data_IF_568703822192
#
_entry.id   IF_568703822192
#
_cell.length_a   1.000
_cell.length_b   1.000
_cell.length_c   1.000
_cell.angle_alpha   90.00
_cell.angle_beta   90.00
_cell.angle_gamma   90.00
#
_symmetry.space_group_name_H-M   'P 1'
#
loop_
_entity.id
_entity.type
_entity.pdbx_description
1 polymer ?
#
# COMPACT_ATOMS: atom_id res chain seq x y z
N UNK A 1 3.09 -9.40 -21.49
CA UNK A 1 2.55 -8.83 -20.92
C UNK A 1 1.75 -7.65 -21.63
N UNK A 2 0.73 -7.40 -21.04
CA UNK A 2 -0.32 -6.11 -21.42
C UNK A 2 0.38 -4.93 -21.02
N UNK A 3 0.11 -3.84 -21.46
CA UNK A 3 0.63 -2.17 -21.27
C UNK A 3 -0.24 -2.27 -19.45
N UNK A 4 -1.01 -2.40 -19.24
CA UNK A 4 -1.27 -2.10 -18.72
C UNK A 4 -1.68 -3.13 -17.15
N UNK A 5 -1.68 -4.30 -17.80
CA UNK A 5 -0.52 -5.50 -16.70
C UNK A 5 0.69 -4.71 -16.32
N UNK A 6 1.87 -4.14 -17.35
CA UNK A 6 3.00 -3.70 -16.47
C UNK A 6 2.93 -2.02 -15.85
N UNK A 7 1.74 -1.50 -16.10
CA UNK A 7 1.90 -0.26 -15.35
C UNK A 7 1.25 -1.33 -13.90
N UNK A 8 -0.02 -1.70 -13.64
CA UNK A 8 0.32 -2.66 -12.74
C UNK A 8 1.39 -3.04 -11.67
N UNK A 9 2.12 -3.72 -12.24
CA UNK A 9 3.51 -4.48 -11.61
C UNK A 9 4.64 -3.11 -11.30
N UNK A 10 4.48 -2.14 -12.15
CA UNK A 10 5.53 -1.00 -11.86
C UNK A 10 4.60 -0.32 -10.40
N UNK A 11 3.45 -0.07 -10.68
CA UNK A 11 2.70 0.72 -9.68
C UNK A 11 3.32 -0.35 -7.91
N UNK A 12 3.18 -1.85 -8.18
CA UNK A 12 3.14 -2.72 -7.55
C UNK A 12 4.82 -2.47 -6.37
N UNK A 13 5.50 -2.83 -7.61
CA UNK A 13 7.11 -2.64 -6.90
C UNK A 13 7.70 -1.09 -6.32
N UNK A 14 7.13 -0.21 -6.71
CA UNK A 14 7.33 1.53 -6.57
C UNK A 14 7.06 1.23 -5.04
N UNK A 15 5.52 1.00 -5.04
CA UNK A 15 4.94 0.91 -3.58
C UNK A 15 5.45 0.23 -2.83
N UNK A 16 5.71 -0.90 -2.78
CA UNK A 16 6.58 -2.23 -1.79
C UNK A 16 8.16 -1.05 -1.25
N UNK A 17 8.84 -0.72 -2.65
CA UNK A 17 9.90 0.02 -1.70
C UNK A 17 9.61 0.91 -0.89
N UNK A 18 8.23 2.10 -1.39
CA UNK A 18 7.72 2.41 -0.72
C UNK A 18 7.46 2.70 0.63
N UNK A 19 6.89 1.39 0.76
CA UNK A 19 6.70 0.61 2.07
C UNK A 19 8.02 0.66 3.01
N UNK A 20 9.38 0.05 2.29
CA UNK A 20 10.75 -0.58 2.59
C UNK A 20 11.10 1.09 3.10
N UNK A 21 10.93 2.09 2.46
CA UNK A 21 11.63 3.50 2.30
C UNK A 21 10.59 4.31 3.91
N UNK A 22 9.44 4.00 3.85
CA UNK A 22 8.56 4.21 5.18
C UNK A 22 9.33 3.82 6.16
N UNK A 23 9.54 2.25 6.47
CA UNK A 23 10.20 2.10 7.40
C UNK A 23 11.49 2.00 7.85
N UNK A 24 12.65 2.59 6.84
CA UNK A 24 13.67 3.19 7.37
C UNK A 24 13.20 4.88 7.73
N UNK A 25 12.34 5.68 7.49
CA UNK A 25 11.82 6.95 7.85
C UNK A 25 11.64 6.67 9.37
N UNK A 26 11.09 6.01 9.44
CA UNK A 26 10.54 5.16 11.54
C UNK A 26 11.70 5.22 12.12
N UNK A 27 12.54 4.04 11.56
CA UNK A 27 13.86 3.38 11.96
C UNK A 27 14.88 4.72 12.46
N UNK A 28 15.48 5.15 11.52
CA UNK A 28 16.13 6.18 11.48
C UNK A 28 15.44 7.77 12.48
N UNK A 29 14.05 8.31 12.95
CA UNK A 29 13.17 9.02 13.13
C UNK A 29 13.44 10.00 12.61
N UNK A 30 13.36 9.93 11.23
CA UNK A 30 13.35 10.89 10.01
C UNK A 30 11.93 11.47 10.16
N UNK A 31 10.92 11.03 10.46
CA UNK A 31 9.44 10.82 10.67
C UNK A 31 9.12 12.75 10.50
N UNK A 32 9.51 13.49 10.86
CA UNK A 32 9.52 14.94 10.89
C UNK A 32 10.88 15.72 10.72
N UNK A 33 11.69 15.03 9.56
CA UNK A 33 12.68 15.76 9.09
C UNK A 33 12.17 17.40 8.40
N UNK A 34 10.84 16.91 7.75
CA UNK A 34 10.31 17.87 6.83
C UNK A 34 9.92 19.24 8.05
N UNK A 35 9.33 19.07 9.23
CA UNK A 35 8.45 19.30 10.47
C UNK A 35 7.07 19.06 10.14
N UNK A 36 6.22 19.98 10.68
CA UNK A 36 4.46 19.91 10.28
C UNK A 36 4.37 20.07 8.61
N UNK A 37 5.54 20.92 7.84
CA UNK A 37 4.95 21.61 6.44
C UNK A 37 4.43 20.33 5.76
N UNK A 38 3.32 20.40 4.94
CA UNK A 38 2.84 19.38 4.10
C UNK A 38 1.79 20.14 3.28
N UNK A 39 1.86 19.82 1.97
CA UNK A 39 3.20 19.37 1.24
C UNK A 39 4.62 19.22 0.93
N UNK A 40 4.54 20.75 1.27
CA UNK A 40 6.09 21.36 0.73
C UNK A 40 7.12 20.85 2.31
N UNK A 41 8.06 20.47 2.20
CA UNK A 41 9.29 20.04 3.46
C UNK A 41 9.44 21.55 3.63
N UNK A 42 9.80 21.80 4.92
CA UNK A 42 10.03 23.23 5.65
C UNK A 42 9.91 24.41 4.44
N UNK A 43 8.78 24.17 4.26
CA UNK A 43 8.02 25.50 3.51
C UNK A 43 8.47 25.84 2.19
N UNK A 44 9.60 25.24 1.25
CA UNK A 44 10.25 24.77 0.27
C UNK A 44 10.42 23.42 -0.61
N UNK A 45 10.67 23.54 -1.85
CA UNK A 45 10.28 22.76 -2.68
C UNK A 45 11.66 21.57 -2.68
N UNK A 46 12.68 22.71 -2.45
CA UNK A 46 14.35 21.51 -2.42
C UNK A 46 14.27 22.05 -1.26
N UNK A 47 14.57 20.85 0.02
CA UNK A 47 14.74 21.00 1.45
C UNK A 47 16.10 21.22 1.31
N UNK A 48 16.74 21.55 3.06
CA UNK A 48 17.85 21.38 3.18
C UNK A 48 18.63 19.95 3.11
N UNK A 49 19.96 19.97 2.74
CA UNK A 49 20.76 18.95 3.18
C UNK A 49 20.68 17.90 4.47
N UNK A 50 20.59 18.39 5.35
CA UNK A 50 20.53 17.42 6.66
C UNK A 50 20.05 15.78 6.32
N UNK A 51 20.66 14.92 6.86
CA UNK A 51 19.83 13.29 6.53
C UNK A 51 18.55 13.35 6.94
N UNK A 52 17.94 13.71 8.15
CA UNK A 52 16.51 13.16 8.21
C UNK A 52 15.73 14.11 7.25
N UNK A 53 16.22 15.41 6.83
CA UNK A 53 15.24 16.28 6.00
C UNK A 53 15.19 15.21 4.48
N UNK A 54 16.33 15.11 4.53
CA UNK A 54 16.48 14.01 3.07
C UNK A 54 16.25 12.66 2.89
N UNK A 55 15.85 11.91 4.00
CA UNK A 55 15.23 10.99 4.33
C UNK A 55 13.52 10.63 4.36
N UNK A 56 12.96 11.96 4.71
CA UNK A 56 11.53 11.89 4.90
C UNK A 56 11.47 12.41 3.36
N UNK A 57 12.03 13.42 2.70
CA UNK A 57 11.57 13.72 1.33
C UNK A 57 12.12 13.26 0.53
N UNK A 58 12.97 12.53 0.44
CA UNK A 58 12.89 10.81 -0.35
C UNK A 58 11.46 10.22 -0.63
N UNK A 59 10.99 9.79 0.68
CA UNK A 59 10.01 9.13 0.90
C UNK A 59 8.55 10.15 0.48
N UNK A 60 8.56 11.01 0.54
CA UNK A 60 7.59 12.25 -0.18
C UNK A 60 7.59 12.20 -1.78
N UNK A 61 8.76 12.41 -2.12
CA UNK A 61 8.74 11.74 -3.64
C UNK A 61 8.66 10.95 -4.24
N UNK A 62 9.24 9.60 -3.62
CA UNK A 62 8.66 7.74 -4.18
C UNK A 62 7.15 7.97 -4.04
N UNK A 63 6.35 8.51 -2.33
CA UNK A 63 5.08 8.75 -2.48
C UNK A 63 4.22 8.65 -3.87
N UNK A 64 4.48 10.81 -4.16
CA UNK A 64 4.19 11.05 -5.30
C UNK A 64 4.24 10.42 -6.50
N UNK A 65 5.19 9.98 -6.66
CA UNK A 65 5.65 8.82 -8.37
C UNK A 65 4.73 7.74 -7.88
N UNK A 66 4.16 6.79 -6.92
CA UNK A 66 3.56 6.16 -6.32
C UNK A 66 1.81 6.67 -6.97
N UNK A 67 1.54 7.74 -6.29
CA UNK A 67 0.00 8.52 -7.23
C UNK A 67 -0.03 8.86 -8.20
N UNK A 68 0.92 9.13 -8.96
CA UNK A 68 1.00 9.07 -10.57
C UNK A 68 0.60 7.52 -11.04
N UNK A 69 1.35 6.59 -10.55
CA UNK A 69 1.36 5.04 -11.24
C UNK A 69 0.10 4.46 -10.63
N UNK A 70 -0.56 4.75 -9.90
CA UNK A 70 -1.75 4.33 -9.03
C UNK A 70 -3.32 4.73 -10.03
N UNK A 71 -3.19 6.56 -9.94
CA UNK A 71 -4.05 7.34 -10.65
C UNK A 71 -4.21 7.41 -12.11
N UNK A 72 -3.03 7.24 -13.18
CA UNK A 72 -2.79 6.98 -14.04
C UNK A 72 -3.16 5.11 -14.56
N UNK A 73 -3.22 4.13 -13.62
CA UNK A 73 -3.80 3.12 -14.01
C UNK A 73 -5.07 3.04 -13.53
N UNK A 74 -5.88 3.53 -12.50
CA UNK A 74 -7.28 3.98 -12.49
C UNK A 74 -7.95 4.98 -13.82
N UNK A 75 -6.80 5.69 -14.60
CA UNK A 75 -7.68 6.52 -15.53
C UNK A 75 -7.32 5.88 -16.97
N UNK A 76 -5.95 4.99 -16.85
CA UNK A 76 -6.01 4.11 -18.25
C UNK A 76 -7.34 2.40 -17.95
N UNK A 77 -7.66 2.15 -16.93
CA UNK A 77 -8.38 0.99 -16.58
C UNK A 77 -9.95 1.89 -17.35
N UNK A 78 -10.51 3.40 -17.12
CA UNK A 78 -11.53 4.28 -17.40
C UNK A 78 -11.41 4.60 -19.20
N UNK A 79 -9.83 4.69 -19.55
CA UNK A 79 -10.28 4.76 -20.77
C UNK A 79 -10.50 3.47 -21.75
N UNK A 80 -9.75 2.37 -21.29
CA UNK A 80 -10.20 1.23 -22.10
C UNK A 80 -11.63 0.69 -21.58
N UNK A 81 -12.53 1.35 -20.69
CA UNK A 81 -13.94 1.07 -20.60
C UNK A 81 -14.74 1.74 -21.29
N UNK A 82 -14.50 2.68 -21.36
CA UNK A 82 -15.22 3.60 -22.92
C UNK A 82 -15.13 3.60 -24.01
N UNK A 83 -13.46 2.73 -24.27
CA UNK A 83 -13.10 2.56 -25.95
C UNK A 83 -14.07 0.80 -26.17
N UNK A 84 -14.06 0.11 -25.25
CA UNK A 84 -14.63 -0.69 -25.23
C UNK A 84 -16.88 -1.25 -25.69
N UNK A 85 -16.83 -1.33 -27.48
CA UNK A 85 -17.84 -1.25 -27.64
C UNK A 85 -18.97 -2.31 -26.99
N UNK A 86 -20.36 -2.01 -27.21
CA UNK A 86 -21.14 -3.31 -26.28
C UNK A 86 -21.23 -4.32 -27.08
N UNK A 87 -20.04 -4.88 -27.45
CA UNK A 87 -19.99 -6.02 -28.38
C UNK A 87 -19.39 -7.55 -27.98
N UNK A 88 -17.62 -6.72 -27.74
CA UNK A 88 -16.54 -8.06 -27.21
C UNK A 88 -15.46 -7.63 -26.12
N UNK A 89 -15.18 -8.46 -25.03
CA UNK A 89 -13.53 -8.33 -24.50
C UNK A 89 -12.95 -7.57 -23.78
N UNK A 90 -13.03 -7.67 -22.11
CA UNK A 90 -11.82 -7.40 -21.56
C UNK A 90 -11.82 -5.45 -21.04
N UNK A 91 -12.61 -6.14 -19.88
CA UNK A 91 -12.40 -4.37 -19.00
C UNK A 91 -12.33 -4.36 -17.94
N UNK A 92 -10.82 -3.92 -17.42
CA UNK A 92 -10.47 -4.25 -16.23
C UNK A 92 -11.48 -3.72 -14.91
N UNK A 93 -11.56 -4.78 -14.71
CA UNK A 93 -12.14 -4.79 -12.99
C UNK A 93 -12.37 -3.70 -12.33
N UNK A 94 -13.34 -3.40 -11.06
CA UNK A 94 -13.12 -2.54 -10.05
C UNK A 94 -12.18 -1.99 -9.25
N UNK A 95 -11.13 -3.20 -9.39
CA UNK A 95 -9.69 -2.89 -8.34
C UNK A 95 -9.20 -1.67 -8.76
N UNK A 96 -8.51 -1.06 -9.57
CA UNK A 96 -8.06 0.08 -10.24
C UNK A 96 -9.30 1.17 -9.30
N UNK A 97 -10.33 1.38 -9.04
CA UNK A 97 -10.49 2.47 -8.17
C UNK A 97 -10.56 1.92 -7.37
N UNK A 98 -10.79 1.25 -6.52
CA UNK A 98 -10.40 0.92 -4.97
C UNK A 98 -8.80 0.82 -4.73
N UNK A 99 -8.00 0.58 -5.46
CA UNK A 99 -6.51 0.98 -5.68
C UNK A 99 -6.42 2.92 -4.91
N UNK A 100 -6.99 3.31 -6.31
CA UNK A 100 -7.22 4.78 -6.02
C UNK A 100 -7.70 5.42 -4.90
N UNK A 101 -9.50 4.81 -4.48
CA UNK A 101 -10.12 5.22 -3.19
C UNK A 101 -8.62 4.67 -1.72
N UNK A 102 -7.93 3.50 -1.74
CA UNK A 102 -6.90 3.32 -1.05
C UNK A 102 -5.36 4.41 -1.00
N UNK A 103 -5.25 4.84 -1.99
CA UNK A 103 -4.13 5.76 -2.47
C UNK A 103 -4.30 7.29 -1.71
N UNK A 104 -6.12 7.24 -1.73
CA UNK A 104 -6.46 8.70 -1.24
C UNK A 104 -6.21 8.81 0.36
N UNK A 105 -6.91 7.53 0.74
CA UNK A 105 -7.19 7.60 1.96
C UNK A 105 -5.40 7.45 2.86
N UNK A 106 -4.29 7.33 2.02
CA UNK A 106 -2.98 7.23 2.42
C UNK A 106 -2.90 8.20 2.27
N UNK A 107 -2.43 9.17 1.43
CA UNK A 107 -2.19 10.68 0.73
C UNK A 107 -2.91 11.28 2.18
N UNK A 108 -3.59 11.41 2.84
CA UNK A 108 -4.38 11.82 3.83
C UNK A 108 -4.23 11.36 5.31
N UNK A 109 -3.71 9.54 5.42
CA UNK A 109 -3.19 9.39 6.37
C UNK A 109 -2.11 9.82 7.12
N UNK A 110 -0.67 10.18 5.74
CA UNK A 110 0.68 10.37 5.82
C UNK A 110 -0.05 12.19 5.96
N UNK A 111 -0.74 12.83 6.05
CA UNK A 111 -0.81 14.02 6.12
C UNK A 111 -1.13 14.38 7.51
N UNK A 112 -2.35 13.74 7.93
CA UNK A 112 -2.78 13.18 9.47
C UNK A 112 -1.39 12.88 10.25
N UNK A 113 -0.54 12.05 9.50
CA UNK A 113 0.57 11.44 10.78
C UNK A 113 1.86 12.28 11.03
N UNK A 114 1.43 13.20 9.73
CA UNK A 114 2.48 14.11 10.57
C UNK A 114 2.32 15.49 11.18
N UNK A 115 0.89 15.91 11.02
CA UNK A 115 0.46 17.44 11.31
C UNK A 115 0.14 16.37 13.21
N UNK A 116 -0.66 15.30 13.30
CA UNK A 116 -0.35 14.89 14.33
C UNK A 116 0.89 14.41 15.08
N UNK A 117 2.30 14.45 14.75
CA UNK A 117 3.21 14.35 15.36
C UNK A 117 3.79 12.96 15.94
N UNK A 118 3.13 11.99 14.49
CA UNK A 118 3.42 10.72 14.94
C UNK A 118 3.09 9.91 15.45
N UNK A 119 1.45 10.03 16.42
CA UNK A 119 1.14 9.01 17.33
C UNK A 119 0.82 7.98 16.67
N UNK A 120 1.32 6.90 17.18
CA UNK A 120 1.19 5.84 17.21
C UNK A 120 0.05 4.92 15.97
N UNK A 121 -1.32 5.05 16.23
CA UNK A 121 -2.54 4.58 15.89
C UNK A 121 -2.38 5.31 14.36
N UNK A 122 -2.24 6.46 14.28
CA UNK A 122 -1.63 7.16 12.66
C UNK A 122 -0.85 6.20 12.00
N UNK A 123 0.33 5.72 12.31
CA UNK A 123 1.07 5.14 11.95
C UNK A 123 1.01 3.76 11.44
N UNK A 124 0.04 3.25 12.63
CA UNK A 124 -0.46 1.64 12.02
C UNK A 124 -1.41 1.65 11.32
N UNK A 125 -2.49 2.96 11.08
CA UNK A 125 -3.09 2.73 10.27
C UNK A 125 -2.74 2.94 8.67
N UNK A 126 -1.58 4.16 8.87
CA UNK A 126 -0.83 3.99 7.70
C UNK A 126 -0.53 2.93 6.95
N UNK A 127 0.29 2.60 7.70
CA UNK A 127 0.75 0.73 7.53
C UNK A 127 0.04 -0.14 7.23
N UNK A 128 -0.87 -0.36 7.67
CA UNK A 128 -2.04 -0.98 7.28
C UNK A 128 -3.07 -1.09 5.87
N UNK A 129 -3.09 0.49 5.85
CA UNK A 129 -3.74 1.00 4.61
C UNK A 129 -2.30 0.58 3.65
N UNK A 130 -1.37 0.83 3.60
CA UNK A 130 -0.24 0.83 2.71
C UNK A 130 -0.50 -0.74 2.31
N UNK A 131 -0.60 -1.62 2.94
CA UNK A 131 -0.33 -3.03 3.03
C UNK A 131 -1.66 -3.75 2.00
N UNK A 132 -2.73 -2.93 2.05
CA UNK A 132 -4.24 -3.65 1.44
C UNK A 132 -3.87 -2.61 0.16
N UNK A 133 -3.43 -1.52 -0.04
CA UNK A 133 -3.02 -1.26 -1.55
C UNK A 133 -2.17 -1.92 -2.20
N UNK A 134 -0.72 -2.27 -1.72
CA UNK A 134 -0.51 -3.36 -2.23
C UNK A 134 -0.72 -4.48 -2.81
N UNK A 135 -1.41 -4.95 -1.64
CA UNK A 135 -2.20 -6.25 -1.65
C UNK A 135 -2.89 -6.18 -2.98
N UNK A 136 -3.98 -4.80 -3.39
CA UNK A 136 -4.80 -4.67 -4.39
C UNK A 136 -3.94 -4.44 -5.71
N UNK A 137 -3.14 -3.70 -5.57
CA UNK A 137 -1.77 -3.29 -6.83
C UNK A 137 -1.79 -5.20 -7.72
N UNK A 138 -1.11 -6.38 -6.09
CA UNK A 138 -0.45 -7.36 -6.80
C UNK A 138 -1.83 -7.72 -7.81
N UNK A 139 -2.85 -7.77 -6.84
CA UNK A 139 -4.17 -8.97 -7.29
C UNK A 139 -4.68 -8.11 -9.00
N UNK A 140 -4.61 -6.56 -9.25
CA UNK A 140 -4.56 -6.32 -10.38
C UNK A 140 -4.04 -6.20 -11.09
N UNK A 141 -2.21 -6.86 -11.08
CA UNK A 141 -0.85 -7.19 -11.63
C UNK A 141 -1.29 -8.66 -12.18
N UNK A 142 -1.53 -9.56 -10.51
CA UNK A 142 -2.32 -11.26 -11.17
C UNK A 142 -3.23 -11.45 -12.20
N UNK A 143 -4.38 -10.50 -11.64
CA UNK A 143 -5.72 -10.93 -12.40
C UNK A 143 -6.34 -9.73 -13.81
N UNK A 144 -5.29 -9.78 -14.06
CA UNK A 144 -5.02 -9.23 -15.64
C UNK A 144 -4.66 -10.19 -16.60
N UNK A 145 -5.00 -11.57 -16.03
CA UNK A 145 -5.10 -12.03 -17.22
C UNK A 145 -6.57 -12.03 -17.45
N UNK A 146 -6.29 -11.09 -18.83
CA UNK A 146 -7.41 -11.70 -19.34
C UNK A 146 -8.21 -12.89 -19.55
N UNK A 147 -9.14 -12.97 -19.15
CA UNK A 147 -10.42 -14.09 -19.13
C UNK A 147 -11.26 -13.59 -20.52
N UNK A 148 -11.34 -14.15 -21.27
CA UNK A 148 -12.63 -14.42 -22.26
C UNK A 148 -13.76 -15.03 -21.85
N UNK A 149 -14.71 -14.67 -21.83
CA UNK A 149 -16.33 -15.32 -21.85
C UNK A 149 -16.35 -16.63 -20.91
N UNK A 150 -15.58 -16.48 -20.29
CA UNK A 150 -16.06 -17.89 -19.11
C UNK A 150 -17.44 -17.45 -18.05
N UNK A 151 -18.31 -18.28 -19.01
CA UNK A 151 -19.72 -18.48 -18.56
C UNK A 151 -19.03 -19.31 -17.08
N UNK A 152 -19.72 -19.24 -16.13
CA UNK A 152 -19.66 -20.15 -14.69
C UNK A 152 -20.26 -21.19 -15.15
N UNK A 153 -19.69 -22.29 -15.88
CA UNK A 153 -19.58 -23.62 -15.35
C UNK A 153 -18.91 -23.94 -14.66
N UNK A 154 -19.33 -24.35 -13.40
CA UNK A 154 -18.71 -25.04 -12.30
C UNK A 154 -19.24 -26.36 -12.29
N UNK A 155 -18.48 -27.25 -12.62
CA UNK A 155 -18.56 -29.00 -11.99
C UNK A 155 -18.53 -28.62 -10.88
N UNK A 156 -19.63 -29.00 -9.95
CA UNK A 156 -20.18 -29.55 -8.49
C UNK A 156 -18.65 -29.42 -7.91
N UNK A 157 -18.06 -28.22 -7.41
CA UNK A 157 -17.42 -27.84 -6.00
C UNK A 157 -18.26 -27.24 -5.55
N UNK A 158 -19.24 -28.32 -4.70
CA UNK A 158 -19.88 -27.69 -3.41
C UNK A 158 -18.48 -27.09 -2.65
N UNK A 159 -18.85 -25.54 -2.04
CA UNK A 159 -18.29 -24.58 -1.32
C UNK A 159 -19.01 -25.83 0.03
N UNK A 160 -17.70 -26.21 0.62
CA UNK A 160 -18.23 -27.02 2.14
C UNK A 160 -17.99 -25.35 3.14
N UNK A 161 -18.83 -25.51 3.94
CA UNK A 161 -19.01 -23.48 4.80
C UNK A 161 -17.94 -23.94 5.95
N UNK A 162 -16.62 -24.18 5.14
CA UNK A 162 -15.13 -24.44 6.15
C UNK A 162 -14.77 -23.07 6.12
N UNK A 163 -13.82 -22.92 7.00
CA UNK A 163 -12.72 -22.02 6.99
C UNK A 163 -11.76 -22.37 6.04
N UNK A 164 -11.95 -21.27 4.64
CA UNK A 164 -10.40 -21.24 3.48
C UNK A 164 -9.38 -20.91 4.36
N UNK A 165 -8.09 -21.74 4.52
CA UNK A 165 -6.75 -21.90 5.20
C UNK A 165 -6.27 -20.49 4.61
N UNK A 166 -6.24 -20.53 3.26
CA UNK A 166 -5.83 -19.15 2.65
C UNK A 166 -5.91 -17.89 3.14
N UNK A 167 -7.38 -17.70 3.28
CA UNK A 167 -8.23 -16.48 3.92
C UNK A 167 -7.52 -16.18 5.34
N UNK A 168 -7.56 -17.32 6.32
CA UNK A 168 -6.52 -17.75 7.60
C UNK A 168 -5.74 -16.87 7.51
N UNK A 169 -4.63 -17.45 7.02
CA UNK A 169 -3.41 -17.26 6.63
C UNK A 169 -3.02 -15.67 6.19
N UNK A 170 -4.07 -15.38 5.62
CA UNK A 170 -3.46 -13.96 4.47
C UNK A 170 -4.01 -12.76 5.95
N UNK A 171 -5.44 -13.39 6.90
CA UNK A 171 -6.00 -12.25 7.72
C UNK A 171 -5.03 -12.22 9.14
N UNK A 172 -4.21 -13.82 9.22
CA UNK A 172 -3.60 -13.56 10.83
C UNK A 172 -2.27 -13.18 10.22
N UNK A 173 -1.71 -13.27 8.99
CA UNK A 173 0.08 -12.70 8.32
C UNK A 173 -0.52 -10.74 8.32
N UNK A 174 -1.87 -10.22 7.98
CA UNK A 174 -2.64 -8.66 8.18
C UNK A 174 -2.14 -8.26 9.77
N UNK A 175 -2.51 -9.05 10.58
CA UNK A 175 -2.79 -8.55 12.16
C UNK A 175 -1.47 -8.86 12.76
N UNK A 176 -0.56 -9.94 12.24
CA UNK A 176 0.63 -9.94 12.74
C UNK A 176 1.52 -8.76 12.03
N UNK A 177 1.29 -7.83 11.13
CA UNK A 177 2.37 -7.20 10.85
C UNK A 177 1.35 -5.31 11.82
N UNK A 178 0.32 -5.70 11.88
CA UNK A 178 -0.05 -4.77 12.60
C UNK A 178 0.43 -4.94 13.89
N UNK A 179 0.31 -6.46 14.45
CA UNK A 179 0.66 -6.44 15.75
C UNK A 179 2.07 -5.78 15.82
N UNK A 180 3.35 -6.60 15.17
CA UNK A 180 4.56 -5.80 14.94
C UNK A 180 4.83 -4.13 15.00
N UNK A 181 4.10 -3.62 13.98
CA UNK A 181 3.68 -2.26 13.82
C UNK A 181 3.40 -1.70 15.37
N UNK A 182 2.50 -2.29 16.17
CA UNK A 182 2.34 -2.07 17.33
C UNK A 182 3.51 -1.84 18.39
N UNK A 183 3.79 -3.08 18.20
CA UNK A 183 5.63 -3.33 18.98
C UNK A 183 6.37 -1.89 18.60
N UNK A 184 6.62 -1.69 17.84
CA UNK A 184 7.34 -0.85 17.22
C UNK A 184 6.82 0.57 17.57
N UNK A 185 6.08 0.82 17.82
CA UNK A 185 5.32 2.42 18.14
C UNK A 185 5.68 2.27 19.70
N UNK A 186 5.11 1.37 20.32
CA UNK A 186 5.51 1.43 21.59
C UNK A 186 6.43 1.48 22.55
N UNK A 187 7.59 1.28 21.57
CA UNK A 187 9.07 1.08 22.01
C UNK A 187 9.33 0.02 22.65
N UNK A 188 8.07 -1.25 22.95
CA UNK A 188 8.57 -2.54 23.42
C UNK A 188 9.15 -3.45 22.74
N UNK A 189 10.17 -3.17 21.83
CA UNK A 189 10.88 -4.21 21.05
C UNK A 189 11.67 -4.71 21.91
N UNK A 190 12.46 -4.16 22.97
CA UNK A 190 13.35 -4.68 23.38
C UNK A 190 13.03 -5.44 24.89
N UNK A 191 11.57 -4.94 25.00
CA UNK A 191 11.01 -5.55 26.11
C UNK A 191 11.20 -6.82 26.56
N UNK A 192 11.50 -7.94 26.13
CA UNK A 192 11.36 -9.30 26.13
C UNK A 192 12.99 -9.87 25.07
N UNK A 193 13.83 -9.88 25.70
CA UNK A 193 15.17 -10.23 25.03
C UNK A 193 15.11 -11.84 24.81
N UNK A 194 14.96 -12.94 25.48
CA UNK A 194 14.67 -14.28 25.26
C UNK A 194 13.14 -14.77 23.82
N UNK A 195 13.52 -15.85 23.67
CA UNK A 195 12.60 -16.61 22.97
C UNK A 195 12.51 -18.19 23.43
N UNK A 196 11.69 -19.05 23.50
CA UNK A 196 10.05 -18.11 23.10
C UNK A 196 9.18 -17.82 24.41
N UNK A 197 10.43 -17.43 25.43
CA UNK A 197 10.18 -16.93 26.76
C UNK A 197 10.77 -15.75 26.84
N UNK A 198 9.33 -14.78 27.79
CA UNK A 198 9.93 -13.16 27.71
C UNK A 198 11.41 -13.47 29.04
N UNK A 199 12.79 -12.96 29.38
CA UNK A 199 13.57 -12.89 30.09
C UNK A 199 13.01 -13.53 30.64
N UNK A 200 13.36 -15.51 30.53
CA UNK A 200 13.75 -16.37 31.55
C UNK A 200 12.06 -16.93 31.62
#
# INVERSE_FOLDING_TARGET
>A
MTRFTRLAWTAATFTYLLIILGGIVRITGSGLGCGEHWPLCNGKLLPPLDLPTMIEYAHRLVAAAVSVLVAGLAGYASWLRRRAGSGDRYLPGIAPYVALALLVAQVVLGAVTVKLRLPPWTVILHLGTAMLLLATLIVIAKGTRLTPGASPGIPGSRATPGLRPGLVALVLGFVTVLFGALTANLGAATACLGFPLCNG
#
